data_IF_213669268940
#
_entry.id   IF_213669268940
#
_cell.length_a   1.000
_cell.length_b   1.000
_cell.length_c   1.000
_cell.angle_alpha   90.00
_cell.angle_beta   90.00
_cell.angle_gamma   90.00
#
_symmetry.space_group_name_H-M   'P 1'
#
loop_
_entity.id
_entity.type
_entity.pdbx_description
1 polymer ?
#
# COMPACT_ATOMS: atom_id res chain seq x y z
N UNK A 1 -31.78 2.67 -33.48
CA UNK A 1 -32.54 2.12 -32.36
C UNK A 1 -34.28 3.46 -32.59
N UNK A 2 -35.17 2.92 -32.57
CA UNK A 2 -36.33 3.48 -32.76
C UNK A 2 -36.83 4.13 -31.73
N UNK A 3 -37.12 5.32 -31.26
CA UNK A 3 -37.94 5.94 -29.97
C UNK A 3 -38.19 4.79 -29.13
N UNK A 4 -39.58 4.46 -29.36
CA UNK A 4 -40.52 3.47 -28.99
C UNK A 4 -39.58 2.35 -28.43
N UNK A 5 -38.60 1.49 -29.33
CA UNK A 5 -37.51 0.63 -28.73
C UNK A 5 -36.97 0.71 -27.23
N UNK A 6 -36.67 1.93 -27.33
CA UNK A 6 -35.82 2.80 -26.44
C UNK A 6 -36.58 2.92 -25.22
N UNK A 7 -38.23 3.10 -25.07
CA UNK A 7 -38.88 3.75 -24.10
C UNK A 7 -39.19 2.02 -23.79
N UNK A 8 -39.41 1.21 -24.18
CA UNK A 8 -39.34 -0.14 -23.62
C UNK A 8 -38.71 -0.40 -22.94
N UNK A 9 -37.46 -0.55 -23.47
CA UNK A 9 -35.81 -1.08 -22.61
C UNK A 9 -36.16 -0.66 -21.65
N UNK A 10 -36.35 0.94 -21.09
CA UNK A 10 -35.79 1.86 -19.86
C UNK A 10 -37.29 1.46 -18.93
N UNK A 11 -38.62 0.90 -19.51
CA UNK A 11 -39.07 0.50 -18.44
C UNK A 11 -39.20 -1.23 -18.04
N UNK A 12 -38.65 -1.67 -19.19
CA UNK A 12 -38.37 -3.13 -18.64
C UNK A 12 -37.03 -3.48 -17.69
N UNK A 13 -35.55 -2.44 -17.71
CA UNK A 13 -34.79 -2.42 -17.02
C UNK A 13 -35.36 -1.62 -15.63
N UNK A 14 -35.98 -0.81 -15.73
CA UNK A 14 -36.62 -0.09 -14.39
C UNK A 14 -37.70 -0.52 -13.46
N UNK A 15 -38.58 -1.10 -14.36
CA UNK A 15 -39.48 -1.30 -13.60
C UNK A 15 -39.84 -3.20 -13.18
N UNK A 16 -38.51 -4.11 -13.79
CA UNK A 16 -38.52 -5.41 -13.94
C UNK A 16 -37.58 -6.19 -12.30
N UNK A 17 -36.73 -4.92 -12.24
CA UNK A 17 -35.62 -4.72 -11.39
C UNK A 17 -35.52 -3.80 -10.41
N UNK A 18 -36.51 -2.90 -10.05
CA UNK A 18 -36.60 -2.03 -8.94
C UNK A 18 -37.80 -2.15 -8.03
N UNK A 19 -37.55 -2.80 -6.81
CA UNK A 19 -38.70 -2.65 -5.67
C UNK A 19 -38.79 -1.53 -5.13
N UNK A 20 -40.15 -0.50 -5.59
CA UNK A 20 -40.20 0.65 -5.07
C UNK A 20 -40.34 1.55 -3.83
N UNK A 21 -40.61 0.26 -2.92
CA UNK A 21 -40.71 0.48 -1.51
C UNK A 21 -39.44 0.70 -0.84
N UNK A 22 -38.50 -0.39 -1.62
CA UNK A 22 -36.61 -0.26 -1.11
C UNK A 22 -35.86 1.03 -2.06
N UNK A 23 -35.95 1.06 -2.70
CA UNK A 23 -35.34 2.29 -3.80
C UNK A 23 -35.34 3.67 -2.96
N UNK A 24 -34.17 4.35 -2.81
CA UNK A 24 -34.26 5.87 -2.54
C UNK A 24 -34.70 6.56 -4.32
N UNK A 25 -35.78 7.28 -2.81
CA UNK A 25 -36.35 8.34 -3.72
C UNK A 25 -35.81 9.23 -5.06
N UNK A 26 -34.38 9.36 -4.62
CA UNK A 26 -33.33 10.68 -5.57
C UNK A 26 -33.32 9.38 -7.01
N UNK A 27 -33.68 7.58 -6.94
CA UNK A 27 -33.26 7.14 -7.98
C UNK A 27 -34.86 7.07 -8.28
N UNK A 28 -35.69 6.89 -8.08
CA UNK A 28 -37.05 6.63 -8.79
C UNK A 28 -37.58 8.32 -9.31
N UNK A 29 -36.98 9.90 -8.60
CA UNK A 29 -36.65 10.53 -9.75
C UNK A 29 -35.70 10.95 -11.09
N UNK A 30 -34.32 9.95 -10.45
CA UNK A 30 -33.84 10.45 -12.47
C UNK A 30 -34.57 9.13 -13.32
N UNK A 31 -35.45 8.30 -12.92
CA UNK A 31 -36.12 7.42 -13.85
C UNK A 31 -37.25 8.24 -13.96
N UNK A 32 -37.96 8.94 -13.58
CA UNK A 32 -39.14 9.74 -13.90
C UNK A 32 -38.46 10.84 -14.82
N UNK A 33 -37.23 11.39 -14.90
CA UNK A 33 -36.66 12.67 -15.06
C UNK A 33 -36.49 12.03 -17.20
N UNK A 34 -35.73 10.53 -16.89
CA UNK A 34 -35.48 9.98 -18.01
C UNK A 34 -36.59 9.54 -18.86
N UNK A 35 -37.80 9.43 -18.55
CA UNK A 35 -39.21 9.05 -19.03
C UNK A 35 -39.60 10.27 -19.22
N UNK A 36 -39.77 11.75 -18.81
CA UNK A 36 -40.26 12.73 -19.27
C UNK A 36 -39.06 13.59 -20.44
N UNK A 37 -37.93 13.50 -20.28
CA UNK A 37 -37.04 13.39 -21.68
C UNK A 37 -37.17 12.93 -22.75
N UNK A 38 -37.82 11.92 -22.70
CA UNK A 38 -37.96 11.13 -24.16
C UNK A 38 -39.80 11.13 -24.33
N UNK A 39 -40.65 11.56 -23.69
CA UNK A 39 -42.15 11.55 -23.99
C UNK A 39 -42.29 12.22 -25.02
N UNK A 40 -41.95 13.57 -25.43
CA UNK A 40 -42.36 14.40 -26.52
C UNK A 40 -41.94 13.92 -27.66
N UNK A 41 -40.90 12.45 -27.56
CA UNK A 41 -40.30 12.21 -29.39
C UNK A 41 -41.39 11.28 -29.89
N UNK A 42 -41.30 11.66 -30.93
CA UNK A 42 -42.46 10.73 -31.84
C UNK A 42 -41.75 9.36 -31.65
N UNK A 43 -42.78 8.06 -31.36
CA UNK A 43 -42.11 7.11 -31.21
C UNK A 43 -41.87 6.04 -32.78
N UNK A 44 -41.77 6.94 -33.81
CA UNK A 44 -41.68 6.38 -34.48
C UNK A 44 -40.45 6.35 -35.01
N UNK A 45 -39.88 7.78 -34.71
CA UNK A 45 -38.64 8.57 -34.88
C UNK A 45 -37.41 7.70 -34.79
N UNK A 46 -36.49 7.73 -35.48
CA UNK A 46 -35.11 7.68 -35.00
C UNK A 46 -34.54 8.30 -34.17
N UNK A 47 -33.74 7.39 -32.82
CA UNK A 47 -33.07 8.57 -31.52
C UNK A 47 -31.50 8.71 -31.97
N UNK A 48 -31.79 10.19 -32.60
CA UNK A 48 -30.46 10.85 -33.38
C UNK A 48 -29.60 10.91 -32.47
N UNK A 49 -28.35 11.38 -32.83
CA UNK A 49 -27.37 11.94 -31.75
C UNK A 49 -27.47 13.46 -31.19
N UNK A 50 -28.14 14.17 -31.63
CA UNK A 50 -28.85 15.92 -31.52
C UNK A 50 -30.25 15.33 -30.71
N UNK A 51 -30.77 14.27 -29.83
CA UNK A 51 -31.64 13.73 -28.75
C UNK A 51 -31.26 13.65 -27.75
N UNK A 52 -29.71 13.47 -27.98
CA UNK A 52 -28.60 12.84 -26.37
C UNK A 52 -28.36 14.22 -25.70
N UNK A 53 -28.17 15.13 -25.87
CA UNK A 53 -27.85 16.20 -24.51
C UNK A 53 -28.56 15.94 -23.24
N UNK A 54 -29.56 15.89 -23.31
CA UNK A 54 -30.33 15.92 -22.00
C UNK A 54 -30.22 14.55 -21.54
N UNK A 55 -30.25 13.37 -22.18
CA UNK A 55 -30.48 12.08 -21.54
C UNK A 55 -28.47 11.73 -21.11
N UNK A 56 -27.59 12.87 -21.91
CA UNK A 56 -26.19 13.03 -21.54
C UNK A 56 -26.26 13.31 -20.09
N UNK A 57 -26.49 14.56 -19.60
CA UNK A 57 -26.79 15.16 -18.81
C UNK A 57 -27.39 14.81 -17.39
N UNK A 58 -28.45 13.95 -17.92
CA UNK A 58 -29.10 12.82 -16.46
C UNK A 58 -28.42 11.65 -16.26
N UNK A 59 -27.54 11.06 -17.40
CA UNK A 59 -26.12 10.18 -17.34
C UNK A 59 -25.26 10.88 -15.94
N UNK A 60 -24.87 11.91 -16.35
CA UNK A 60 -23.86 12.75 -15.92
C UNK A 60 -24.41 12.71 -14.44
N UNK A 61 -25.56 13.35 -13.99
CA UNK A 61 -26.41 13.58 -12.75
C UNK A 61 -26.00 12.11 -11.96
N UNK A 62 -26.77 11.13 -12.50
CA UNK A 62 -26.78 10.40 -11.76
C UNK A 62 -25.23 9.48 -11.12
N UNK A 63 -24.20 9.80 -12.10
CA UNK A 63 -22.60 9.32 -11.72
C UNK A 63 -22.52 10.23 -10.82
N UNK A 64 -22.43 11.46 -10.66
CA UNK A 64 -22.06 12.55 -9.33
C UNK A 64 -23.15 11.70 -8.16
N UNK A 65 -24.35 11.54 -8.26
CA UNK A 65 -25.23 10.77 -7.65
C UNK A 65 -24.47 9.94 -6.81
N UNK A 66 -24.26 8.57 -7.60
CA UNK A 66 -23.47 7.97 -6.87
C UNK A 66 -22.28 7.95 -6.53
N UNK A 67 -21.34 8.84 -6.84
CA UNK A 67 -20.49 9.28 -6.31
C UNK A 67 -20.79 9.68 -4.58
N UNK A 68 -21.74 10.15 -4.37
CA UNK A 68 -22.17 11.03 -2.87
C UNK A 68 -22.66 10.19 -2.24
N UNK A 69 -23.32 8.79 -2.46
CA UNK A 69 -24.52 8.40 -2.00
C UNK A 69 -23.91 6.91 -2.11
N UNK A 70 -23.30 6.06 -2.65
CA UNK A 70 -23.18 4.38 -2.71
C UNK A 70 -21.83 4.59 -3.03
N UNK A 71 -21.05 3.26 -2.14
CA UNK A 71 -19.66 2.82 -1.33
C UNK A 71 -19.04 2.70 -3.11
N UNK A 72 -17.73 2.46 -3.25
CA UNK A 72 -17.04 2.18 -4.66
C UNK A 72 -17.01 1.06 -4.94
N UNK A 73 -16.98 0.04 -4.02
CA UNK A 73 -17.15 -1.48 -4.26
C UNK A 73 -18.34 -1.71 -4.67
N UNK A 74 -19.80 -0.21 -4.80
CA UNK A 74 -21.16 -0.80 -5.37
C UNK A 74 -21.12 -0.14 -7.02
N UNK A 75 -20.02 0.47 -7.26
CA UNK A 75 -20.21 1.15 -8.43
C UNK A 75 -20.14 0.43 -9.78
N UNK A 76 -19.46 -0.31 -9.59
CA UNK A 76 -18.99 -1.65 -10.60
C UNK A 76 -20.75 -2.37 -10.87
N UNK A 77 -21.50 -2.84 -9.99
CA UNK A 77 -22.18 -4.01 -10.12
C UNK A 77 -23.08 -4.01 -8.83
N UNK A 78 -23.46 -2.58 -8.29
CA UNK A 78 -24.51 -2.28 -7.04
C UNK A 78 -25.36 -2.89 -8.02
N UNK A 79 -26.77 -2.65 -7.63
CA UNK A 79 -28.08 -3.22 -7.65
C UNK A 79 -28.65 -1.59 -8.14
N UNK A 80 -28.59 -0.46 -7.77
CA UNK A 80 -29.18 1.03 -8.70
C UNK A 80 -28.19 0.90 -9.93
N UNK A 81 -27.02 0.59 -9.93
CA UNK A 81 -25.99 0.99 -11.01
C UNK A 81 -26.14 0.41 -12.25
N UNK A 82 -26.38 -1.34 -11.87
CA UNK A 82 -26.85 -2.08 -12.97
C UNK A 82 -27.49 -2.09 -14.29
N UNK A 83 -28.61 -1.16 -13.48
CA UNK A 83 -29.58 -0.64 -14.83
C UNK A 83 -29.12 0.67 -15.30
N UNK A 84 -28.35 1.09 -14.94
CA UNK A 84 -27.73 2.29 -15.63
C UNK A 84 -26.86 1.92 -16.61
N UNK A 85 -25.88 1.06 -16.20
CA UNK A 85 -25.07 0.58 -16.88
C UNK A 85 -25.85 -0.06 -18.32
N UNK A 86 -26.29 -0.67 -18.03
CA UNK A 86 -27.42 -1.76 -19.01
C UNK A 86 -27.80 -0.36 -20.12
N UNK A 87 -28.28 0.54 -19.67
CA UNK A 87 -28.87 1.43 -20.19
C UNK A 87 -27.91 2.24 -20.87
N UNK A 88 -26.39 2.44 -20.78
CA UNK A 88 -25.44 3.29 -21.10
C UNK A 88 -24.75 1.97 -21.84
N UNK A 89 -24.47 0.81 -21.66
CA UNK A 89 -24.35 -0.08 -23.01
C UNK A 89 -25.20 -0.28 -24.16
N UNK A 90 -26.12 -0.16 -24.44
CA UNK A 90 -27.73 -0.38 -25.21
C UNK A 90 -26.91 1.52 -25.84
N UNK A 91 -26.93 2.45 -25.45
CA UNK A 91 -26.66 3.33 -25.69
C UNK A 91 -25.13 3.58 -26.81
N UNK A 92 -23.98 2.76 -26.14
CA UNK A 92 -23.00 2.47 -26.49
C UNK A 92 -23.26 1.68 -28.15
N UNK A 93 -23.85 0.55 -27.83
CA UNK A 93 -24.44 0.04 -28.93
C UNK A 93 -24.95 0.19 -30.23
N UNK A 94 -25.52 1.65 -30.27
CA UNK A 94 -26.36 1.94 -30.85
C UNK A 94 -25.55 3.29 -31.70
N UNK A 95 -24.13 3.80 -30.95
CA UNK A 95 -23.02 4.13 -31.50
C UNK A 95 -23.33 5.84 -30.97
N UNK A 96 -24.35 6.02 -29.85
CA UNK A 96 -25.07 7.58 -29.67
C UNK A 96 -24.56 7.74 -27.98
N UNK A 97 -23.45 6.64 -27.43
CA UNK A 97 -22.62 7.05 -26.28
C UNK A 97 -21.09 6.66 -26.27
N UNK A 98 -20.33 7.47 -26.00
CA UNK A 98 -18.57 7.19 -26.03
C UNK A 98 -18.98 5.46 -24.91
N UNK A 99 -18.33 4.46 -25.26
CA UNK A 99 -17.58 3.61 -24.28
C UNK A 99 -16.87 4.39 -22.81
N UNK A 100 -17.34 3.44 -21.64
CA UNK A 100 -17.02 3.85 -20.52
C UNK A 100 -17.52 5.28 -19.85
N UNK A 101 -18.51 5.57 -20.60
CA UNK A 101 -19.31 7.24 -20.21
C UNK A 101 -18.71 8.20 -19.22
N UNK A 102 -18.98 6.70 -18.32
CA UNK A 102 -18.96 7.44 -16.57
C UNK A 102 -17.86 7.24 -16.03
N UNK A 103 -16.61 6.29 -16.68
CA UNK A 103 -15.58 6.39 -16.15
C UNK A 103 -14.62 7.97 -15.34
N UNK A 104 -14.85 8.85 -16.51
CA UNK A 104 -13.94 9.86 -16.02
C UNK A 104 -14.50 10.11 -14.50
N UNK A 105 -15.91 10.09 -14.71
CA UNK A 105 -17.12 10.94 -13.40
C UNK A 105 -16.20 9.86 -11.91
N UNK A 106 -16.19 8.78 -12.22
CA UNK A 106 -15.98 8.01 -10.90
C UNK A 106 -14.58 7.77 -10.82
N UNK A 107 -13.34 8.38 -11.90
CA UNK A 107 -11.85 8.21 -11.28
C UNK A 107 -11.71 9.42 -10.86
N UNK A 108 -12.37 10.58 -11.20
CA UNK A 108 -11.74 12.06 -10.72
C UNK A 108 -12.31 11.87 -9.00
N UNK A 109 -13.58 11.60 -8.64
CA UNK A 109 -13.95 11.03 -7.60
C UNK A 109 -12.67 10.03 -6.35
N UNK A 110 -12.72 9.34 -7.63
CA UNK A 110 -11.45 8.48 -6.29
C UNK A 110 -9.92 8.84 -6.54
N UNK A 111 -9.72 9.65 -7.28
CA UNK A 111 -8.53 10.35 -7.12
C UNK A 111 -8.40 11.21 -6.53
N UNK A 112 -9.59 11.98 -6.12
CA UNK A 112 -9.73 13.00 -4.85
C UNK A 112 -9.67 12.36 -3.53
N UNK A 113 -10.29 11.75 -3.64
CA UNK A 113 -10.09 10.46 -1.90
C UNK A 113 -8.62 10.13 -1.76
N UNK A 114 -8.20 9.35 -2.49
CA UNK A 114 -7.37 9.09 -2.63
C UNK A 114 -5.81 9.80 -2.08
N UNK A 115 -5.73 11.49 -2.88
CA UNK A 115 -5.01 12.56 -2.99
C UNK A 115 -5.38 13.06 -0.97
N UNK A 116 -6.83 13.52 -1.16
CA UNK A 116 -7.23 13.55 0.18
C UNK A 116 -6.85 12.74 1.75
N UNK A 117 -6.37 11.29 1.46
CA UNK A 117 -5.92 10.50 2.18
C UNK A 117 -4.37 10.40 2.00
N UNK A 118 -3.72 11.30 1.21
CA UNK A 118 -2.40 11.48 0.99
C UNK A 118 -1.68 12.18 2.10
N UNK A 119 -2.67 13.54 1.73
CA UNK A 119 -2.32 14.62 2.41
C UNK A 119 -1.24 15.43 1.49
N UNK A 120 -0.03 15.88 2.15
CA UNK A 120 1.30 16.00 2.00
C UNK A 120 1.83 15.09 1.25
N UNK A 121 1.85 14.34 1.49
CA UNK A 121 2.38 12.67 0.26
C UNK A 121 2.39 12.75 -1.01
N UNK A 122 2.35 11.04 -1.23
CA UNK A 122 2.25 10.92 -2.80
C UNK A 122 0.92 10.56 -2.96
N UNK A 123 0.70 11.86 -4.00
CA UNK A 123 -0.64 11.72 -4.86
C UNK A 123 -0.86 10.42 -5.98
N UNK A 124 -2.15 10.08 -6.49
CA UNK A 124 -1.72 9.14 -7.26
C UNK A 124 -1.77 9.37 -8.89
N UNK A 125 -1.06 10.49 -8.99
CA UNK A 125 -0.91 11.36 -10.20
C UNK A 125 0.86 10.54 -10.44
N UNK A 126 0.98 10.53 -9.00
CA UNK A 126 2.72 10.33 -9.18
C UNK A 126 2.76 8.69 -8.91
N UNK A 127 2.12 7.76 -8.12
CA UNK A 127 1.99 6.22 -8.34
C UNK A 127 1.42 5.53 -9.32
N UNK A 128 -0.08 6.36 -9.87
CA UNK A 128 -0.33 5.40 -11.16
C UNK A 128 0.51 5.56 -12.56
N UNK A 129 1.57 6.14 -12.79
CA UNK A 129 2.38 6.22 -13.97
C UNK A 129 3.11 5.47 -13.96
N UNK A 130 3.79 5.02 -12.47
CA UNK A 130 4.83 4.37 -12.52
C UNK A 130 4.54 2.80 -12.88
N UNK A 131 2.97 2.66 -12.60
CA UNK A 131 2.17 1.08 -13.44
C UNK A 131 1.80 0.95 -14.58
N UNK A 132 1.56 2.13 -15.19
CA UNK A 132 1.03 2.08 -16.21
C UNK A 132 2.48 1.51 -17.22
N UNK A 133 3.59 2.73 -17.19
CA UNK A 133 4.95 2.44 -17.84
C UNK A 133 5.69 1.33 -17.69
N UNK A 134 5.79 0.64 -16.49
CA UNK A 134 6.03 -0.71 -16.34
C UNK A 134 5.03 -1.64 -16.89
N UNK A 135 3.86 -1.33 -17.36
CA UNK A 135 2.88 -2.53 -18.09
C UNK A 135 3.03 -2.25 -19.16
N UNK A 136 3.15 -1.36 -19.90
CA UNK A 136 3.46 -0.57 -21.64
C UNK A 136 4.71 -0.97 -21.60
N UNK A 137 6.03 -0.96 -21.12
CA UNK A 137 7.15 -1.23 -21.34
C UNK A 137 7.35 -3.04 -21.49
N UNK A 138 7.10 -3.74 -20.25
CA UNK A 138 7.02 -5.24 -20.16
C UNK A 138 6.17 -5.98 -21.40
N UNK A 139 4.87 -4.79 -21.75
CA UNK A 139 3.66 -5.93 -22.62
C UNK A 139 2.69 -6.53 -21.60
N UNK A 140 1.33 -6.34 -22.28
CA UNK A 140 0.70 -6.80 -21.60
C UNK A 140 0.10 -7.95 -20.89
N UNK A 141 -0.37 -8.20 -20.36
CA UNK A 141 -0.72 -9.48 -19.51
C UNK A 141 -1.57 -10.07 -20.30
N UNK A 142 -1.58 -11.06 -20.80
CA UNK A 142 -2.99 -12.69 -21.58
C UNK A 142 -3.66 -13.03 -20.67
N UNK A 143 -4.69 -12.99 -20.98
CA UNK A 143 -5.63 -13.72 -19.90
C UNK A 143 -5.36 -14.82 -19.20
N UNK A 144 -4.66 -15.60 -19.71
CA UNK A 144 -4.39 -16.87 -19.05
C UNK A 144 -2.78 -16.92 -18.48
N UNK A 145 -2.19 -15.56 -18.44
CA UNK A 145 -0.72 -15.47 -18.17
C UNK A 145 -0.71 -15.42 -16.50
N UNK A 146 0.37 -16.43 -16.06
CA UNK A 146 0.08 -16.49 -14.48
C UNK A 146 1.38 -15.92 -14.48
N UNK A 147 1.94 -15.53 -13.06
CA UNK A 147 2.76 -14.91 -12.56
C UNK A 147 3.57 -13.80 -13.35
N UNK A 148 2.76 -13.18 -13.72
CA UNK A 148 2.68 -11.50 -14.32
C UNK A 148 2.87 -10.47 -12.84
N UNK A 149 3.90 -9.77 -12.70
CA UNK A 149 4.41 -9.47 -13.65
C UNK A 149 6.28 -10.17 -14.29
N UNK A 150 6.51 -11.11 -13.03
CA UNK A 150 7.86 -11.00 -13.05
C UNK A 150 8.79 -12.47 -13.74
N UNK A 151 7.40 -13.72 -14.33
CA UNK A 151 7.90 -14.34 -15.05
C UNK A 151 8.05 -14.10 -16.31
N UNK A 152 7.31 -12.76 -16.67
CA UNK A 152 7.78 -12.79 -18.23
C UNK A 152 9.50 -11.35 -17.96
N UNK A 153 9.17 -11.07 -17.06
CA UNK A 153 10.65 -9.99 -16.86
C UNK A 153 11.26 -11.05 -16.34
N UNK A 154 11.56 -12.44 -16.00
CA UNK A 154 12.58 -13.37 -15.55
C UNK A 154 13.04 -13.98 -17.27
N UNK A 155 11.87 -14.12 -17.95
CA UNK A 155 12.46 -14.45 -19.39
C UNK A 155 13.00 -13.62 -20.15
N UNK A 156 13.20 -12.30 -19.72
CA UNK A 156 13.52 -11.24 -20.84
C UNK A 156 14.77 -11.42 -20.01
N UNK A 157 15.28 -11.37 -18.78
CA UNK A 157 16.73 -11.45 -18.08
C UNK A 157 17.30 -12.45 -18.85
N UNK A 158 17.07 -13.83 -18.49
CA UNK A 158 17.44 -14.52 -18.72
C UNK A 158 17.42 -14.84 -20.30
N UNK A 159 17.17 -14.26 -21.27
CA UNK A 159 17.05 -14.57 -22.74
C UNK A 159 18.78 -13.61 -23.34
N UNK A 160 18.95 -12.53 -22.40
CA UNK A 160 20.29 -11.92 -22.06
C UNK A 160 20.45 -11.46 -23.85
N UNK A 161 19.22 -10.69 -23.91
CA UNK A 161 19.12 -10.10 -25.25
C UNK A 161 19.57 -8.42 -24.48
N UNK A 162 21.06 -7.96 -25.71
CA UNK A 162 21.58 -6.85 -25.35
C UNK A 162 20.74 -5.77 -25.49
N UNK A 163 19.93 -5.78 -26.57
CA UNK A 163 19.31 -4.60 -26.89
C UNK A 163 18.04 -4.13 -25.94
N UNK A 164 17.33 -5.50 -25.03
CA UNK A 164 16.69 -5.18 -23.93
C UNK A 164 17.22 -5.03 -22.52
N UNK A 165 18.15 -4.63 -22.44
CA UNK A 165 18.98 -4.84 -21.06
C UNK A 165 18.44 -3.57 -20.80
N UNK A 166 18.29 -2.26 -21.38
CA UNK A 166 18.20 -1.11 -21.11
C UNK A 166 16.79 -0.94 -20.62
N UNK A 167 15.97 -1.01 -21.52
CA UNK A 167 14.09 -1.33 -21.03
C UNK A 167 13.95 -2.74 -19.89
N UNK A 168 14.44 -3.56 -19.82
CA UNK A 168 14.38 -4.24 -18.66
C UNK A 168 15.08 -3.39 -17.54
N UNK A 169 15.93 -2.73 -17.15
CA UNK A 169 17.13 -1.79 -16.36
C UNK A 169 15.72 -0.70 -15.94
N UNK A 170 15.07 -0.30 -17.03
CA UNK A 170 13.91 0.72 -16.75
C UNK A 170 12.37 -0.05 -16.44
N UNK A 171 12.55 -1.02 -16.69
CA UNK A 171 11.45 -1.46 -15.98
C UNK A 171 11.48 -2.13 -14.37
N UNK A 172 12.53 -2.68 -14.10
CA UNK A 172 12.99 -2.92 -12.85
C UNK A 172 12.85 -1.65 -11.76
N UNK A 173 13.48 -0.95 -12.51
CA UNK A 173 13.30 0.36 -11.14
C UNK A 173 12.17 0.92 -11.34
N UNK A 174 11.32 0.71 -12.70
CA UNK A 174 9.95 1.56 -11.70
C UNK A 174 8.83 0.42 -10.85
N UNK A 175 8.91 -0.68 -11.20
CA UNK A 175 8.47 -1.66 -10.26
C UNK A 175 8.65 -1.45 -8.92
N UNK A 176 10.24 -1.67 -8.73
CA UNK A 176 11.42 -1.63 -7.62
C UNK A 176 10.85 -0.09 -6.48
N UNK A 177 10.74 0.85 -7.14
CA UNK A 177 10.06 2.25 -7.37
C UNK A 177 8.49 2.25 -6.53
N UNK A 178 7.86 1.84 -7.65
CA UNK A 178 6.52 1.70 -7.18
C UNK A 178 6.02 0.36 -5.84
N UNK A 179 6.76 -0.73 -5.76
CA UNK A 179 7.09 -0.68 -4.37
C UNK A 179 7.84 -0.69 -3.31
N UNK A 180 8.56 0.70 -3.22
CA UNK A 180 8.70 0.89 -2.45
C UNK A 180 7.97 2.48 -2.06
N UNK A 181 7.46 2.85 -2.77
CA UNK A 181 6.45 3.79 -2.51
C UNK A 181 5.27 3.63 -1.38
N UNK A 182 4.26 2.24 -2.29
CA UNK A 182 3.34 1.60 -1.97
C UNK A 182 3.82 1.41 -0.28
N UNK A 183 4.65 0.61 0.20
CA UNK A 183 5.22 0.34 1.66
C UNK A 183 5.07 1.91 2.24
N UNK A 184 5.84 2.54 1.88
CA UNK A 184 6.71 3.92 3.06
C UNK A 184 5.77 5.06 2.88
N UNK A 185 4.37 5.11 1.60
CA UNK A 185 3.62 6.18 1.50
C UNK A 185 2.59 6.31 1.62
N UNK A 186 2.30 5.11 0.88
CA UNK A 186 1.01 4.82 1.31
C UNK A 186 0.14 3.83 2.49
N UNK A 187 -1.02 4.23 2.91
CA UNK A 187 -2.33 4.06 3.41
C UNK A 187 -3.16 2.70 3.13
N UNK A 188 -3.28 2.03 4.12
CA UNK A 188 -4.37 0.67 3.42
C UNK A 188 -5.77 1.29 3.27
N UNK A 189 -6.17 2.52 3.04
CA UNK A 189 -7.23 3.02 2.76
C UNK A 189 -7.16 3.67 1.24
N UNK A 190 -5.95 3.91 1.15
CA UNK A 190 -5.48 4.26 -0.35
C UNK A 190 -5.07 2.86 -1.16
N UNK A 191 -4.50 2.11 -0.70
CA UNK A 191 -4.50 1.36 -1.72
C UNK A 191 -5.63 0.05 -2.04
N UNK A 192 -6.64 0.39 -1.08
CA UNK A 192 -8.09 -0.30 -1.30
C UNK A 192 -8.82 0.29 -2.14
N UNK A 193 -8.42 1.92 -2.89
CA UNK A 193 -9.11 2.06 -4.18
C UNK A 193 -8.08 1.92 -5.05
N UNK A 194 -7.09 1.52 -5.22
CA UNK A 194 -5.67 1.39 -6.45
C UNK A 194 -6.84 0.35 -7.64
N UNK A 195 -7.33 -0.67 -7.30
CA UNK A 195 -8.53 -1.63 -7.95
C UNK A 195 -9.15 -0.76 -8.95
N UNK A 196 -10.16 0.06 -7.93
CA UNK A 196 -11.26 1.07 -8.69
C UNK A 196 -10.63 2.11 -9.41
N UNK A 197 -9.26 2.63 -8.90
CA UNK A 197 -8.59 3.72 -9.84
C UNK A 197 -8.12 3.01 -10.61
N UNK A 198 -7.80 2.09 -11.01
CA UNK A 198 -7.14 1.42 -12.26
C UNK A 198 -8.06 0.80 -13.65
N UNK A 199 -9.52 0.50 -12.39
CA UNK A 199 -10.93 -0.02 -13.21
C UNK A 199 -11.41 1.37 -14.26
N UNK A 200 -11.72 2.01 -13.19
CA UNK A 200 -12.21 3.80 -14.13
C UNK A 200 -11.17 4.06 -14.79
N UNK A 201 -9.83 3.59 -14.91
CA UNK A 201 -9.24 5.17 -15.91
C UNK A 201 -9.74 5.25 -17.04
N UNK A 202 -9.66 6.46 -17.63
CA UNK A 202 -10.39 7.27 -18.71
C UNK A 202 -9.22 6.26 -19.46
N UNK A 203 -9.95 6.29 -21.04
CA UNK A 203 -8.79 5.97 -22.17
C UNK A 203 -8.07 4.75 -21.80
N UNK A 204 -8.65 3.41 -21.37
CA UNK A 204 -7.70 2.45 -21.20
C UNK A 204 -8.27 1.22 -22.21
N UNK A 205 -7.74 -0.20 -22.19
CA UNK A 205 -8.16 -1.13 -22.58
C UNK A 205 -8.32 -2.25 -21.25
N UNK A 206 -8.89 -3.11 -21.78
CA UNK A 206 -9.20 -4.49 -20.95
C UNK A 206 -7.76 -4.84 -20.28
N UNK A 207 -6.83 -4.85 -21.72
CA UNK A 207 -5.75 -5.58 -21.24
C UNK A 207 -4.73 -4.60 -20.53
N UNK A 208 -4.52 -3.36 -20.89
CA UNK A 208 -3.82 -2.52 -19.79
C UNK A 208 -4.21 -2.40 -18.63
N UNK A 209 -5.54 -2.18 -18.13
CA UNK A 209 -6.33 -2.70 -16.76
C UNK A 209 -6.07 -3.33 -16.15
N UNK A 210 -5.70 -5.07 -16.75
CA UNK A 210 -5.14 -6.21 -16.85
C UNK A 210 -4.16 -6.23 -15.35
N UNK A 211 -3.30 -5.77 -16.49
CA UNK A 211 -2.22 -5.63 -16.44
C UNK A 211 -1.13 -4.68 -15.19
N UNK A 212 -1.74 -3.64 -15.18
CA UNK A 212 -1.88 -2.31 -14.14
C UNK A 212 -2.34 -3.61 -12.45
N UNK A 213 -3.47 -4.18 -12.53
CA UNK A 213 -3.80 -4.80 -11.37
C UNK A 213 -2.95 -5.69 -11.18
N UNK A 214 -2.43 -6.96 -12.20
CA UNK A 214 -1.74 -7.96 -11.97
C UNK A 214 -0.14 -7.26 -11.69
N UNK A 215 0.19 -5.66 -11.63
CA UNK A 215 1.49 -5.64 -11.09
C UNK A 215 1.09 -4.99 -10.05
N UNK A 216 -0.07 -4.17 -9.47
CA UNK A 216 -0.42 -3.89 -7.91
C UNK A 216 -0.65 -5.01 -7.12
N UNK A 217 -1.55 -5.99 -7.74
CA UNK A 217 -1.44 -6.96 -6.73
C UNK A 217 -0.48 -8.23 -6.44
N UNK A 218 0.52 -7.94 -7.07
CA UNK A 218 1.76 -8.70 -7.22
C UNK A 218 2.45 -8.07 -6.36
N UNK A 219 2.90 -6.91 -6.27
CA UNK A 219 4.01 -5.69 -5.33
C UNK A 219 2.97 -5.69 -4.33
N UNK A 220 1.90 -5.98 -3.60
CA UNK A 220 0.96 -5.86 -2.50
C UNK A 220 0.82 -7.25 -2.15
N UNK A 221 0.58 -8.35 -2.88
CA UNK A 221 0.31 -9.57 -2.55
C UNK A 221 1.60 -10.55 -2.01
N UNK A 222 2.73 -10.36 -2.70
CA UNK A 222 4.13 -11.09 -2.82
C UNK A 222 4.97 -10.64 -2.41
N UNK A 223 4.99 -10.16 -1.26
CA UNK A 223 6.46 -8.86 -0.94
C UNK A 223 7.20 -9.87 -0.91
N UNK A 224 7.51 -11.21 -0.01
CA UNK A 224 8.90 -12.04 0.30
C UNK A 224 9.26 -12.13 -1.39
N UNK A 225 8.42 -12.49 -2.45
CA UNK A 225 9.29 -12.55 -3.81
C UNK A 225 9.48 -11.40 -4.39
N UNK A 226 8.54 -10.54 -3.95
CA UNK A 226 9.50 -9.42 -4.61
C UNK A 226 10.31 -8.83 -4.33
N UNK A 227 10.79 -8.91 -2.97
CA UNK A 227 12.16 -8.87 -1.93
C UNK A 227 13.20 -9.46 -2.97
N UNK A 228 12.73 -10.30 -2.69
CA UNK A 228 14.00 -11.50 -3.19
C UNK A 228 14.29 -11.54 -4.93
N UNK A 229 13.46 -10.96 -6.07
CA UNK A 229 13.60 -10.89 -6.80
C UNK A 229 14.21 -9.98 -7.37
N UNK A 230 13.68 -8.93 -6.41
CA UNK A 230 14.75 -6.80 -6.90
C UNK A 230 15.92 -7.31 -6.34
N UNK A 231 16.35 -8.18 -5.02
CA UNK A 231 17.43 -8.45 -4.65
C UNK A 231 18.48 -9.72 -5.49
N UNK A 232 18.14 -9.97 -6.11
CA UNK A 232 18.62 -11.32 -6.97
C UNK A 232 19.19 -10.62 -8.23
N UNK A 233 18.23 -9.34 -8.83
CA UNK A 233 18.34 -8.73 -9.86
C UNK A 233 18.97 -7.30 -9.53
N UNK A 234 19.55 -7.06 -8.51
CA UNK A 234 19.75 -5.55 -8.11
C UNK A 234 20.86 -4.95 -9.06
N UNK A 235 21.48 -5.19 -9.59
CA UNK A 235 22.52 -5.29 -10.77
C UNK A 235 21.82 -4.40 -12.47
N UNK A 236 20.04 -4.65 -12.13
CA UNK A 236 19.39 -4.40 -12.74
C UNK A 236 18.76 -2.76 -12.90
N UNK A 237 19.05 -2.54 -11.22
CA UNK A 237 18.31 -0.44 -11.20
C UNK A 237 19.86 -0.05 -11.72
N UNK A 238 19.99 1.09 -12.21
CA UNK A 238 19.66 2.02 -13.39
C UNK A 238 19.21 3.48 -12.67
N UNK A 239 20.17 4.23 -12.42
CA UNK A 239 19.78 5.29 -11.19
C UNK A 239 19.51 6.78 -12.69
N UNK A 240 20.33 6.34 -13.89
CA UNK A 240 19.78 7.23 -14.98
C UNK A 240 18.58 7.05 -15.24
N UNK A 241 17.54 6.44 -15.46
CA UNK A 241 16.54 6.20 -15.57
C UNK A 241 15.35 7.10 -14.95
N UNK A 242 15.85 7.68 -13.77
CA UNK A 242 15.14 8.61 -13.34
C UNK A 242 14.93 10.12 -13.87
N UNK A 243 16.42 10.16 -15.02
CA UNK A 243 16.58 11.39 -15.96
C UNK A 243 15.86 10.94 -17.21
N UNK A 244 15.69 9.76 -17.13
CA UNK A 244 14.85 9.39 -18.82
C UNK A 244 13.40 8.90 -18.89
N UNK A 245 13.31 8.42 -17.64
CA UNK A 245 11.32 8.25 -17.65
C UNK A 245 11.11 9.23 -16.90
N UNK A 246 10.28 9.97 -17.48
CA UNK A 246 9.51 11.06 -16.79
C UNK A 246 8.55 10.32 -15.67
N UNK A 247 7.67 8.76 -15.29
CA UNK A 247 7.30 8.78 -14.15
C UNK A 247 8.26 8.21 -13.30
N UNK A 248 9.81 7.89 -13.33
CA UNK A 248 10.65 8.11 -12.12
C UNK A 248 10.60 9.73 -12.02
N UNK A 249 10.78 10.57 -12.66
CA UNK A 249 11.40 12.02 -12.44
C UNK A 249 10.06 12.36 -11.64
N UNK A 250 9.15 11.89 -11.99
CA UNK A 250 7.87 12.77 -10.77
C UNK A 250 8.04 12.31 -9.46
N UNK A 251 8.53 11.10 -9.09
CA UNK A 251 8.61 10.33 -7.82
C UNK A 251 9.93 10.99 -7.35
N UNK A 252 10.94 11.34 -8.02
CA UNK A 252 12.64 11.46 -7.49
C UNK A 252 12.49 12.23 -5.90
N UNK A 253 11.77 12.82 -5.98
CA UNK A 253 11.63 13.50 -4.27
C UNK A 253 11.31 12.31 -3.10
N UNK A 254 10.86 11.38 -3.37
CA UNK A 254 9.88 10.31 -2.44
C UNK A 254 10.68 9.16 -2.61
N UNK A 255 11.85 9.30 -3.51
CA UNK A 255 12.85 8.04 -3.63
C UNK A 255 14.03 8.31 -3.20
N UNK A 256 15.04 7.45 -2.85
CA UNK A 256 16.81 8.07 -2.87
C UNK A 256 17.25 7.80 -4.29
N UNK A 257 17.70 8.97 -4.84
CA UNK A 257 18.47 9.19 -6.03
C UNK A 257 20.03 8.52 -6.37
N UNK A 258 20.37 7.80 -4.85
CA UNK A 258 21.52 7.18 -5.23
C UNK A 258 21.60 6.03 -5.35
N UNK A 259 22.15 5.06 -6.08
CA UNK A 259 21.75 3.95 -6.50
C UNK A 259 22.05 3.29 -4.75
N UNK A 260 23.08 3.21 -4.25
CA UNK A 260 23.44 2.45 -3.11
C UNK A 260 22.29 3.01 -1.96
N UNK A 261 21.78 4.01 -1.88
CA UNK A 261 20.86 4.75 -0.84
C UNK A 261 19.78 3.58 -1.13
N UNK A 262 19.27 3.64 -2.54
CA UNK A 262 17.86 3.38 -3.17
C UNK A 262 18.30 1.37 -2.74
N UNK A 263 19.17 0.86 -3.13
CA UNK A 263 19.21 -0.37 -2.61
C UNK A 263 19.32 -1.18 -1.83
N UNK A 264 19.75 0.09 -0.24
CA UNK A 264 19.79 -0.53 0.99
C UNK A 264 18.62 -0.22 1.40
N UNK A 265 17.80 0.71 0.71
CA UNK A 265 16.36 1.38 1.51
C UNK A 265 15.17 0.17 1.07
N UNK A 266 15.22 -0.56 -0.28
CA UNK A 266 14.59 -1.56 -0.76
C UNK A 266 15.67 -3.07 -0.06
N UNK A 267 16.40 -3.29 0.53
CA UNK A 267 17.03 -4.59 1.11
C UNK A 267 15.92 -5.69 0.89
N UNK A 268 16.16 -6.94 1.13
CA UNK A 268 15.75 -7.88 0.92
C UNK A 268 15.61 -8.03 2.95
N UNK A 269 16.69 -7.48 3.33
CA UNK A 269 16.49 -7.85 5.23
C UNK A 269 15.86 -6.86 6.25
N UNK A 270 15.19 -5.83 5.18
CA UNK A 270 14.51 -5.23 5.80
C UNK A 270 12.96 -5.15 6.29
N UNK A 271 13.12 -5.42 7.95
CA UNK A 271 12.03 -5.45 8.61
C UNK A 271 10.40 -5.09 8.25
N UNK A 272 10.20 -3.58 7.91
CA UNK A 272 9.64 -2.88 7.88
C UNK A 272 8.41 -3.52 6.69
N UNK A 273 8.45 -3.53 5.63
CA UNK A 273 7.96 -4.01 4.28
C UNK A 273 7.02 -5.74 4.67
N UNK A 274 7.75 -6.85 5.25
CA UNK A 274 6.85 -7.54 5.76
C UNK A 274 5.80 -7.17 6.99
N UNK A 275 6.65 -6.49 7.96
CA UNK A 275 5.88 -6.24 9.01
C UNK A 275 4.49 -5.29 8.13
N UNK A 276 4.86 -4.28 7.67
CA UNK A 276 3.70 -3.75 7.24
C UNK A 276 2.29 -4.61 6.44
N UNK A 277 2.94 -5.16 5.65
CA UNK A 277 2.44 -6.76 4.78
C UNK A 277 1.03 -7.11 5.64
N UNK A 278 2.44 -7.74 7.27
CA UNK A 278 1.08 -8.47 7.60
C UNK A 278 0.06 -7.29 8.89
N UNK A 279 0.22 -6.62 8.91
CA UNK A 279 -0.19 -5.74 9.87
C UNK A 279 -1.28 -5.43 9.25
N UNK A 280 -0.64 -4.88 8.28
CA UNK A 280 -2.25 -3.88 7.20
C UNK A 280 -3.01 -4.34 6.29
N UNK A 281 -2.31 -6.00 5.50
CA UNK A 281 -2.68 -6.31 4.53
C UNK A 281 -3.20 -7.52 4.24
N UNK A 282 -2.89 -8.50 5.46
CA UNK A 282 -2.92 -9.64 5.73
C UNK A 282 -4.29 -10.29 5.84
N UNK A 283 -5.45 -10.84 5.47
CA UNK A 283 -6.68 -11.45 5.62
C UNK A 283 -6.51 -11.20 7.35
N UNK A 284 -8.09 -11.08 7.52
CA UNK A 284 -8.37 -10.93 9.19
C UNK A 284 -8.26 -12.21 9.99
N UNK A 285 -8.24 -13.78 9.09
CA UNK A 285 -8.55 -14.58 9.60
C UNK A 285 -6.66 -14.96 9.96
N UNK A 286 -5.73 -14.41 9.92
CA UNK A 286 -4.09 -15.05 9.87
C UNK A 286 -4.07 -14.26 11.11
N UNK A 287 -4.52 -13.60 11.93
CA UNK A 287 -4.36 -12.81 13.20
C UNK A 287 -4.76 -13.30 14.48
N UNK A 288 -3.62 -14.43 14.62
CA UNK A 288 -3.90 -14.90 15.76
C UNK A 288 -3.29 -14.13 17.07
N UNK A 289 -4.09 -13.88 18.35
CA UNK A 289 -3.42 -13.37 19.28
C UNK A 289 -2.37 -12.35 19.54
N UNK A 290 -2.18 -10.97 19.53
CA UNK A 290 -0.67 -10.04 19.62
C UNK A 290 -0.03 -10.33 20.20
N UNK A 291 0.37 -11.37 20.93
CA UNK A 291 1.96 -11.97 21.40
C UNK A 291 2.51 -12.20 20.23
N UNK A 292 1.76 -13.04 19.02
CA UNK A 292 2.03 -13.46 17.74
C UNK A 292 2.86 -12.63 17.01
N UNK A 293 1.80 -11.29 16.77
CA UNK A 293 2.39 -10.20 16.15
C UNK A 293 4.03 -9.81 16.51
N UNK A 294 3.82 -9.56 17.97
CA UNK A 294 5.29 -9.01 18.72
C UNK A 294 6.60 -9.90 18.28
N UNK A 295 6.29 -11.00 18.31
CA UNK A 295 7.33 -12.38 17.99
C UNK A 295 7.73 -12.32 17.29
N UNK A 296 6.47 -12.43 15.63
CA UNK A 296 7.03 -12.02 14.18
C UNK A 296 7.61 -10.94 13.96
N UNK A 297 7.34 -9.88 14.49
CA UNK A 297 8.06 -8.27 14.43
C UNK A 297 9.57 -8.67 15.02
N UNK A 298 9.74 -9.38 15.98
CA UNK A 298 11.26 -9.11 16.60
C UNK A 298 11.86 -10.31 16.12
N UNK A 299 11.38 -11.31 15.53
CA UNK A 299 11.95 -12.27 14.09
C UNK A 299 12.57 -11.53 12.83
N UNK A 300 11.24 -10.54 12.36
CA UNK A 300 11.95 -9.75 11.24
C UNK A 300 13.13 -8.64 11.86
N UNK A 301 12.92 -7.96 12.61
CA UNK A 301 14.02 -7.45 13.43
C UNK A 301 15.21 -8.17 13.37
N UNK A 302 15.27 -9.32 14.01
CA UNK A 302 16.56 -10.14 14.14
C UNK A 302 17.24 -10.64 12.85
N UNK A 303 16.39 -10.78 11.57
CA UNK A 303 16.65 -10.75 10.12
C UNK A 303 17.45 -9.87 9.88
N UNK A 304 17.03 -9.04 10.01
CA UNK A 304 17.60 -7.23 9.64
C UNK A 304 18.76 -7.12 10.07
N UNK A 305 18.72 -7.17 11.32
CA UNK A 305 20.12 -6.70 12.15
C UNK A 305 20.96 -7.94 12.02
N UNK A 306 20.91 -9.22 11.38
CA UNK A 306 21.81 -10.61 11.02
C UNK A 306 22.35 -9.74 10.19
N UNK A 307 21.90 -8.97 8.68
CA UNK A 307 23.12 -8.89 7.57
C UNK A 307 23.76 -7.26 8.02
N UNK A 308 23.84 -6.65 9.37
CA UNK A 308 24.39 -5.59 9.94
C UNK A 308 26.10 -6.20 9.97
N UNK A 309 26.95 -5.66 9.42
CA UNK A 309 28.40 -5.85 9.46
C UNK A 309 28.66 -5.32 11.20
N UNK A 310 28.29 -4.74 11.88
CA UNK A 310 28.47 -4.98 12.97
C UNK A 310 27.04 -5.36 13.87
N UNK A 311 28.05 -6.55 14.61
CA UNK A 311 26.33 -7.22 15.03
C UNK A 311 27.32 -7.03 16.80
N UNK A 312 27.79 -6.31 17.47
CA UNK A 312 27.93 -5.84 18.54
C UNK A 312 26.68 -5.32 19.08
N UNK A 313 26.76 -5.28 20.63
CA UNK A 313 25.68 -4.85 21.47
C UNK A 313 25.71 -3.16 21.35
N UNK A 314 26.80 -2.33 20.40
CA UNK A 314 26.62 -1.04 20.20
C UNK A 314 26.08 -1.19 18.93
N UNK A 315 26.27 -2.10 18.10
CA UNK A 315 25.76 -1.90 16.71
C UNK A 315 24.23 -2.16 16.91
N UNK A 316 23.61 -2.69 17.79
CA UNK A 316 22.44 -3.21 17.96
C UNK A 316 21.44 -2.25 18.68
N UNK A 317 22.17 -1.53 19.38
CA UNK A 317 21.68 0.03 19.60
C UNK A 317 21.61 0.89 18.84
N UNK A 318 22.65 0.98 17.73
CA UNK A 318 22.68 1.93 16.84
C UNK A 318 21.48 1.43 15.28
N UNK A 319 21.28 -0.10 15.85
CA UNK A 319 20.42 -0.86 14.96
C UNK A 319 18.87 -0.01 15.25
N UNK A 320 18.66 -0.09 16.40
CA UNK A 320 17.11 0.31 17.06
C UNK A 320 17.49 1.30 16.93
N UNK A 321 17.78 2.31 17.17
CA UNK A 321 17.71 3.42 16.82
C UNK A 321 17.48 4.08 15.58
N UNK A 322 17.79 3.26 14.67
CA UNK A 322 17.53 3.26 12.81
C UNK A 322 16.32 3.05 12.90
N UNK A 323 15.65 1.35 13.58
CA UNK A 323 14.41 1.69 13.43
C UNK A 323 12.82 2.48 14.17
N UNK A 324 13.74 2.53 15.39
CA UNK A 324 12.42 4.17 15.98
C UNK A 324 12.14 5.47 14.97
N UNK A 325 13.54 5.69 14.07
CA UNK A 325 13.31 6.29 12.95
C UNK A 325 12.39 6.21 12.04
N UNK A 326 12.55 5.09 11.96
CA UNK A 326 11.12 4.21 10.48
C UNK A 326 9.96 4.20 11.18
N UNK A 327 10.11 4.15 12.42
CA UNK A 327 8.34 3.86 13.03
C UNK A 327 7.40 5.73 12.96
N UNK A 328 8.24 6.86 12.46
CA UNK A 328 7.78 7.39 12.40
C UNK A 328 6.62 7.50 10.94
N UNK A 329 6.41 6.52 10.15
CA UNK A 329 5.56 6.00 8.90
C UNK A 329 4.59 5.39 9.06
N UNK A 330 4.40 4.74 10.54
CA UNK A 330 3.59 3.57 11.24
C UNK A 330 2.74 4.90 12.38
N UNK A 331 1.20 3.51 11.66
CA UNK A 331 0.07 3.97 13.23
C UNK A 331 0.70 4.04 14.45
N UNK A 332 0.32 4.70 15.46
CA UNK A 332 0.16 4.31 16.88
C UNK A 332 0.20 2.69 17.24
N UNK A 333 -0.52 2.30 17.11
CA UNK A 333 -0.75 0.55 17.25
C UNK A 333 0.56 0.26 16.54
N UNK A 334 0.78 0.48 15.50
CA UNK A 334 2.15 -0.03 14.65
C UNK A 334 3.68 -0.49 15.36
N UNK A 335 3.41 1.13 15.97
CA UNK A 335 4.48 1.86 16.59
C UNK A 335 4.47 1.30 17.87
N UNK A 336 3.22 0.84 18.47
CA UNK A 336 3.50 -0.13 19.93
C UNK A 336 3.74 -1.39 19.78
N UNK A 337 3.56 -1.96 18.96
CA UNK A 337 4.27 -3.79 18.40
C UNK A 337 5.49 -3.20 18.03
N UNK A 338 5.61 -2.81 17.12
CA UNK A 338 7.30 -2.60 17.03
C UNK A 338 8.48 -1.74 18.24
N UNK A 339 7.88 -0.77 18.57
CA UNK A 339 8.78 -0.82 20.33
C UNK A 339 8.63 -2.27 20.92
N UNK A 340 7.30 -2.81 21.19
CA UNK A 340 7.77 -3.85 22.09
C UNK A 340 8.72 -4.47 21.86
N UNK A 341 8.59 -5.23 20.15
CA UNK A 341 9.28 -5.85 19.82
C UNK A 341 10.99 -5.51 20.24
N UNK A 342 11.38 -4.24 19.59
CA UNK A 342 12.49 -3.57 19.71
C UNK A 342 13.39 -3.48 21.12
N UNK A 343 12.38 -3.63 21.96
CA UNK A 343 12.40 -3.53 23.58
C UNK A 343 13.08 -4.72 23.86
N UNK A 344 11.89 -6.01 23.23
CA UNK A 344 12.77 -7.60 23.40
C UNK A 344 13.73 -7.77 23.05
N UNK A 345 14.34 -7.59 21.34
CA UNK A 345 15.27 -7.46 20.89
C UNK A 345 16.59 -7.37 21.48
N UNK A 346 16.55 -5.73 21.84
CA UNK A 346 17.48 -5.50 22.92
C UNK A 346 18.00 -5.63 24.25
N UNK A 347 17.02 -6.31 24.82
CA UNK A 347 17.29 -7.34 25.68
C UNK A 347 17.89 -8.37 25.70
N UNK A 348 17.30 -9.34 24.53
CA UNK A 348 18.14 -10.71 24.48
C UNK A 348 19.44 -10.01 23.97
N UNK A 349 19.73 -9.27 23.50
CA UNK A 349 21.21 -8.79 22.44
C UNK A 349 21.74 -8.24 23.66
N UNK A 350 21.09 -7.62 25.40
CA UNK A 350 22.20 -7.20 26.58
C UNK A 350 22.36 -8.56 27.62
N UNK A 351 21.06 -9.61 27.44
CA UNK A 351 21.62 -10.70 28.08
C UNK A 351 22.47 -11.71 27.23
N UNK A 352 22.57 -11.74 26.15
CA UNK A 352 23.95 -12.05 25.11
C UNK A 352 25.13 -12.23 25.57
N UNK A 353 24.79 -10.43 25.37
CA UNK A 353 26.22 -9.95 25.77
C UNK A 353 26.66 -9.95 27.06
N UNK A 354 25.93 -10.07 28.30
CA UNK A 354 26.21 -10.06 29.50
C UNK A 354 26.87 -11.63 29.74
N UNK A 355 26.25 -12.87 28.99
CA UNK A 355 26.68 -13.99 29.51
C UNK A 355 27.95 -14.27 28.85
N UNK A 356 28.47 -13.71 27.80
CA UNK A 356 29.65 -13.68 26.91
C UNK A 356 31.19 -12.83 27.22
N UNK A 357 30.60 -11.68 28.36
CA UNK A 357 31.60 -11.02 28.84
C UNK A 357 31.15 -11.11 30.46
N UNK A 358 31.07 -11.99 31.19
CA UNK A 358 31.29 -11.76 33.06
C UNK A 358 31.38 -10.69 33.72
N UNK A 359 32.54 -10.17 32.98
CA UNK A 359 33.44 -9.42 33.52
C UNK A 359 33.27 -7.90 33.64
N UNK A 360 32.40 -7.52 32.57
CA UNK A 360 32.16 -6.37 31.94
C UNK A 360 31.52 -5.12 33.06
N UNK A 361 30.78 -5.55 34.19
CA UNK A 361 30.64 -4.27 35.25
C UNK A 361 31.49 -4.45 36.44
N UNK A 362 32.80 -4.98 37.07
CA UNK A 362 33.58 -4.86 37.82
C UNK A 362 34.32 -3.30 37.88
N UNK A 363 33.38 -2.44 37.68
CA UNK A 363 33.43 -0.91 38.31
C UNK A 363 33.35 -0.58 39.31
N UNK A 364 32.68 -0.97 40.20
CA UNK A 364 32.28 -0.69 41.77
C UNK A 364 31.94 -1.84 42.67
N UNK A 365 32.52 -1.40 44.11
CA UNK A 365 31.99 -2.49 45.29
C UNK A 365 30.58 -2.60 45.35
N UNK A 366 29.28 -2.05 44.74
CA UNK A 366 27.98 -1.79 44.61
C UNK A 366 27.58 -2.42 43.66
N UNK A 367 28.07 -3.31 42.87
CA UNK A 367 27.60 -3.42 41.53
C UNK A 367 26.92 -5.12 41.76
N UNK A 368 25.78 -4.98 41.09
CA UNK A 368 24.63 -6.42 41.56
C UNK A 368 25.54 -7.34 40.59
N UNK A 369 25.20 -8.65 40.44
CA UNK A 369 25.88 -9.72 39.73
C UNK A 369 25.34 -9.69 38.26
N UNK A 370 26.03 -10.14 37.47
CA UNK A 370 25.71 -10.36 36.55
C UNK A 370 24.05 -11.51 36.26
N UNK A 371 24.51 -12.24 37.23
CA UNK A 371 23.06 -13.36 37.01
C UNK A 371 21.78 -12.37 37.46
N UNK A 372 21.82 -11.78 38.42
CA UNK A 372 20.74 -10.80 38.54
C UNK A 372 20.66 -9.63 38.09
N UNK A 373 21.05 -9.03 36.88
CA UNK A 373 20.97 -8.21 35.94
C UNK A 373 20.27 -8.91 34.70
N UNK A 374 20.90 -10.58 34.38
CA UNK A 374 20.06 -10.99 33.51
C UNK A 374 18.49 -11.11 33.66
N UNK A 375 18.55 -12.02 35.16
CA UNK A 375 17.42 -12.13 35.76
C UNK A 375 15.87 -10.84 35.47
N UNK A 376 16.58 -9.76 36.03
CA UNK A 376 16.02 -8.70 35.80
C UNK A 376 15.31 -8.13 34.38
N UNK A 377 16.02 -8.51 33.81
CA UNK A 377 16.07 -8.19 31.89
C UNK A 377 15.35 -9.38 31.63
N UNK A 378 15.12 -10.58 32.20
CA UNK A 378 14.23 -12.07 31.67
C UNK A 378 13.30 -11.74 32.05
N UNK A 379 13.04 -10.94 33.23
CA UNK A 379 11.58 -10.65 34.12
C UNK A 379 10.82 -9.47 33.21
N UNK A 380 11.63 -8.49 32.53
CA UNK A 380 11.15 -7.31 31.98
C UNK A 380 10.77 -7.75 30.41
N UNK A 381 11.43 -8.91 30.04
CA UNK A 381 10.87 -9.45 28.30
C UNK A 381 9.69 -9.99 28.62
N UNK A 382 9.23 -10.79 30.22
CA UNK A 382 8.02 -11.65 30.09
C UNK A 382 6.90 -10.37 30.41
N UNK A 383 7.20 -9.23 30.96
CA UNK A 383 6.11 -8.20 31.38
C UNK A 383 5.74 -7.54 30.29
N UNK A 384 6.83 -7.28 29.43
CA UNK A 384 6.38 -6.95 27.95
C UNK A 384 5.43 -7.97 27.14
N UNK A 385 5.56 -8.90 27.21
CA UNK A 385 4.96 -10.06 26.58
C UNK A 385 3.63 -10.14 27.57
N UNK A 386 3.17 -9.11 28.38
CA UNK A 386 1.88 -9.43 29.27
C UNK A 386 1.70 -10.37 30.84
N UNK A 387 2.90 -11.28 30.63
CA UNK A 387 3.13 -11.56 31.49
C UNK A 387 3.00 -11.57 32.68
N UNK A 388 2.65 -11.81 33.98
CA UNK A 388 2.51 -11.24 35.49
C UNK A 388 4.08 -11.42 35.77
N UNK A 389 4.79 -10.47 36.08
CA UNK A 389 6.45 -11.00 36.70
C UNK A 389 6.81 -9.77 37.45
N UNK A 390 6.79 -10.70 38.85
CA UNK A 390 6.85 -9.47 39.96
C UNK A 390 8.70 -9.73 40.16
N UNK A 391 9.22 -8.13 40.24
CA UNK A 391 10.26 -7.94 40.42
C UNK A 391 10.60 -8.24 41.95
N UNK A 392 11.73 -8.59 42.61
CA UNK A 392 12.09 -8.35 43.88
C UNK A 392 13.19 -7.57 44.22
N UNK A 393 13.56 -6.98 45.00
CA UNK A 393 14.41 -5.64 45.99
C UNK A 393 15.60 -5.62 45.30
N UNK A 394 16.14 -6.67 44.92
CA UNK A 394 17.63 -6.80 43.82
C UNK A 394 17.36 -6.67 42.59
N UNK A 395 16.15 -6.90 42.30
CA UNK A 395 16.10 -6.70 40.40
C UNK A 395 15.13 -5.45 40.33
N UNK A 396 14.85 -5.01 41.13
CA UNK A 396 14.55 -3.66 41.08
C UNK A 396 15.32 -2.67 41.00
N UNK A 397 16.38 -2.96 41.79
CA UNK A 397 17.83 -2.33 41.83
C UNK A 397 18.60 -2.74 41.02
N UNK A 398 18.53 -3.39 39.90
CA UNK A 398 19.28 -3.94 38.77
C UNK A 398 18.84 -3.48 37.68
N UNK A 399 17.48 -3.13 37.49
CA UNK A 399 16.91 -1.76 36.21
C UNK A 399 17.16 -1.21 36.62
N UNK A 400 17.26 -0.16 37.78
CA UNK A 400 17.47 0.86 38.26
C UNK A 400 19.62 0.96 38.27
N UNK A 401 20.09 0.33 37.43
CA UNK A 401 21.38 0.83 37.67
C UNK A 401 22.14 0.13 36.54
N UNK A 402 23.51 0.80 35.94
CA UNK A 402 24.12 0.58 34.98
C UNK A 402 23.80 0.59 33.32
N UNK A 403 24.79 -0.68 32.48
CA UNK A 403 24.05 -0.53 31.10
C UNK A 403 23.17 -1.01 31.19
N UNK A 404 21.83 -1.77 32.01
CA UNK A 404 20.93 -2.39 32.14
C UNK A 404 20.08 -0.70 32.32
N UNK A 405 19.96 -0.12 32.80
CA UNK A 405 18.93 0.98 33.18
C UNK A 405 19.23 1.95 31.58
N UNK A 406 20.77 2.12 31.46
CA UNK A 406 20.64 3.29 30.03
C UNK A 406 19.94 2.44 29.04
N UNK A 407 19.79 1.20 28.65
CA UNK A 407 18.92 0.55 27.86
C UNK A 407 17.62 0.88 27.93
N UNK A 408 17.05 0.51 28.93
CA UNK A 408 15.60 1.20 29.65
C UNK A 408 15.30 2.25 28.65
N UNK A 409 16.33 3.32 30.11
CA UNK A 409 15.99 5.00 29.75
C UNK A 409 16.03 4.72 27.81
N UNK A 410 16.83 4.70 27.40
CA UNK A 410 17.08 4.53 25.80
C UNK A 410 16.23 4.30 25.35
N UNK A 411 15.08 2.99 25.85
CA UNK A 411 14.17 2.68 25.18
C UNK A 411 12.99 3.31 25.11
N UNK A 412 12.49 4.01 26.23
CA UNK A 412 11.74 4.81 26.60
C UNK A 412 11.79 5.98 26.91
N UNK A 413 13.08 6.71 25.64
CA UNK A 413 12.87 7.85 25.60
C UNK A 413 11.76 8.46 24.47
N UNK A 414 10.82 8.70 24.40
CA UNK A 414 10.07 9.42 23.51
C UNK A 414 10.79 10.15 22.10
N UNK A 415 10.54 10.05 21.18
CA UNK A 415 10.76 10.83 19.77
C UNK A 415 10.51 12.22 20.06
N UNK A 416 9.66 12.64 21.01
CA UNK A 416 9.71 14.30 20.93
C UNK A 416 10.71 14.89 21.16
N UNK A 417 11.58 14.63 21.89
CA UNK A 417 12.86 15.28 22.05
C UNK A 417 14.29 15.56 21.80
N UNK A 418 14.24 15.56 20.36
CA UNK A 418 15.48 15.41 19.78
C UNK A 418 14.49 16.62 18.58
N UNK A 419 13.99 17.37 18.71
CA UNK A 419 13.42 18.22 17.83
C UNK A 419 14.24 19.67 17.58
N UNK A 420 14.90 19.94 19.05
CA UNK A 420 15.95 20.64 18.76
C UNK A 420 17.09 20.46 18.82
N UNK A 421 18.27 20.37 18.27
CA UNK A 421 19.32 20.17 17.69
C UNK A 421 20.20 19.23 16.82
N UNK A 422 19.49 19.65 15.56
CA UNK A 422 20.52 19.04 14.16
C UNK A 422 20.14 20.49 13.27
N UNK A 423 20.56 21.76 13.39
CA UNK A 423 20.51 22.56 12.41
C UNK A 423 22.23 22.23 11.56
N UNK A 424 22.44 21.64 10.91
CA UNK A 424 24.00 21.47 10.13
C UNK A 424 23.35 21.89 8.58
N UNK A 425 23.61 22.79 8.15
CA UNK A 425 24.32 23.83 7.19
C UNK A 425 24.08 22.60 6.16
N UNK A 426 23.77 22.77 4.83
CA UNK A 426 23.97 22.88 3.48
C UNK A 426 24.57 21.46 2.92
#
# INVERSE_FOLDING_TARGET
MKVYELKTHIEELFKSKIAPLQTPGAIIDFIAKLVEILEPLEKESEFSPEMMPPVKKLIDQFWNWVVGNLPYDQWKVGPYVTPWLSFQQLLVKEGLLATDFHHPILYEALKNQFNYLAGNRLEITELMPLLIRASRMLGYRESTEDGYPFVKLYAGIAAHMPQETVKIKDIMFLLRSAFYLIYKNCTVEQLTLMPFLIYFRNFTTDEERRSELAIFDYLTQNTIDCIEFFNTYDEYIDTRSITLIEALRNVSAWIPTKRTDFLSATNRSRWIYPFIQHVRLAPENDLDVGDDLINRTLHLLELDFATRKDQSFTGALSFIAAVKKQTQVLTNEEAKLVHSAAFLFCLEKYIKHRKEDPRGDKHSFLSLSGETKCHAAEKRKSAILGRPSKFGFFETLAINQGRLKKLIDFLEESPETNSEDYVVSI
#
